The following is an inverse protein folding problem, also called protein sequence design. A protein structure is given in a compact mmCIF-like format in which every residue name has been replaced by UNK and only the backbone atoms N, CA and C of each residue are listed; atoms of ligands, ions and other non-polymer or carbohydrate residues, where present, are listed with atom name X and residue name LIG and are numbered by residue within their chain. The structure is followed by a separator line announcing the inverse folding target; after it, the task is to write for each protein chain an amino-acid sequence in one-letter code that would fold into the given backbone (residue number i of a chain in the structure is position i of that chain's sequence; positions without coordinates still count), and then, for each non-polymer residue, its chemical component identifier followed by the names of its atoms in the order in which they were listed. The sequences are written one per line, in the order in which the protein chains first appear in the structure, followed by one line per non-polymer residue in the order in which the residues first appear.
data_IF_481514130187
#
_entry.id   IF_481514130187
#
_cell.length_a   1.000
_cell.length_b   1.000
_cell.length_c   1.000
_cell.angle_alpha   90.00
_cell.angle_beta   90.00
_cell.angle_gamma   90.00
#
_symmetry.space_group_name_H-M   'P 1'
#
loop_
_entity.id
_entity.type
_entity.pdbx_description
1 polymer ?
#
# COMPACT_ATOMS: atom_id res chain seq x y z
N UNK A 1 -15.42 -60.61 -27.82
CA UNK A 1 -15.22 -59.51 -28.40
C UNK A 1 -16.61 -58.79 -27.62
N UNK A 2 -15.71 -57.25 -27.82
CA UNK A 2 -16.53 -55.99 -28.50
C UNK A 2 -15.01 -55.23 -27.17
N UNK A 3 -14.23 -54.77 -28.06
CA UNK A 3 -13.33 -53.37 -27.44
C UNK A 3 -14.27 -52.26 -28.15
N UNK A 4 -14.82 -50.99 -27.33
CA UNK A 4 -15.20 -49.88 -27.73
C UNK A 4 -14.38 -48.99 -26.82
N UNK A 5 -13.53 -48.23 -27.17
CA UNK A 5 -13.79 -47.07 -28.39
C UNK A 5 -13.31 -45.72 -28.13
N UNK A 6 -12.00 -45.54 -27.95
CA UNK A 6 -11.51 -44.74 -27.35
C UNK A 6 -11.78 -42.95 -28.11
N UNK A 7 -12.80 -42.45 -26.87
CA UNK A 7 -13.42 -40.50 -27.36
C UNK A 7 -12.03 -39.73 -26.77
N UNK A 8 -11.53 -39.02 -28.33
CA UNK A 8 -10.76 -37.38 -27.75
C UNK A 8 -11.96 -37.03 -27.02
N UNK A 9 -11.26 -36.13 -25.77
CA UNK A 9 -12.26 -34.70 -25.54
C UNK A 9 -12.32 -33.71 -26.59
N UNK A 10 -12.89 -32.91 -26.59
CA UNK A 10 -12.60 -32.13 -27.38
C UNK A 10 -13.40 -30.50 -26.64
N UNK A 11 -12.12 -29.22 -26.77
CA UNK A 11 -12.42 -28.51 -25.66
C UNK A 11 -13.97 -27.85 -26.02
N UNK A 12 -14.52 -28.18 -24.49
CA UNK A 12 -15.82 -26.91 -24.36
C UNK A 12 -15.87 -25.69 -24.93
N UNK A 13 -16.65 -25.10 -26.37
CA UNK A 13 -16.82 -23.77 -26.53
C UNK A 13 -18.18 -23.36 -25.73
N UNK A 14 -17.48 -22.46 -24.84
CA UNK A 14 -18.53 -21.61 -23.68
C UNK A 14 -19.78 -21.07 -24.56
N UNK A 15 -20.81 -21.44 -25.30
CA UNK A 15 -21.81 -20.64 -25.84
C UNK A 15 -22.20 -19.68 -24.52
N UNK A 16 -22.19 -18.27 -24.87
CA UNK A 16 -22.72 -17.28 -23.90
C UNK A 16 -23.87 -17.38 -24.57
N UNK A 17 -25.21 -18.25 -24.23
CA UNK A 17 -26.81 -17.52 -24.68
C UNK A 17 -27.12 -16.14 -24.15
N UNK A 18 -27.20 -14.83 -24.96
CA UNK A 18 -27.75 -13.92 -24.43
C UNK A 18 -29.33 -13.77 -25.19
N UNK A 19 -30.07 -14.10 -24.51
CA UNK A 19 -31.77 -13.89 -24.61
C UNK A 19 -31.71 -12.61 -24.52
N UNK A 20 -31.67 -12.57 -26.55
CA UNK A 20 -32.78 -11.23 -26.52
C UNK A 20 -34.19 -10.58 -26.37
N UNK A 21 -34.38 -10.45 -25.38
CA UNK A 21 -36.07 -9.88 -25.18
C UNK A 21 -36.30 -8.37 -26.13
N UNK A 22 -36.85 -8.66 -27.45
CA UNK A 22 -37.18 -7.55 -28.61
C UNK A 22 -38.45 -6.96 -28.00
N UNK A 23 -37.97 -5.56 -28.11
CA UNK A 23 -39.18 -4.84 -27.17
C UNK A 23 -39.02 -3.71 -29.03
N UNK A 24 -40.36 -3.43 -29.37
CA UNK A 24 -40.18 -2.82 -30.80
C UNK A 24 -39.82 -1.18 -31.35
N UNK A 25 -39.31 -1.34 -32.39
CA UNK A 25 -39.05 -0.23 -33.08
C UNK A 25 -40.13 0.63 -33.47
N UNK A 26 -39.57 2.56 -32.84
CA UNK A 26 -40.32 3.31 -33.39
C UNK A 26 -39.47 4.72 -33.15
N UNK A 27 -38.54 5.02 -34.13
CA UNK A 27 -37.95 6.60 -34.14
C UNK A 27 -37.45 7.39 -33.16
N UNK A 28 -36.66 8.13 -33.21
CA UNK A 28 -36.27 9.50 -33.02
C UNK A 28 -35.45 9.51 -31.68
N UNK A 29 -34.38 9.31 -31.26
CA UNK A 29 -33.97 10.61 -30.05
C UNK A 29 -32.17 9.75 -30.50
N UNK A 30 -31.61 11.27 -31.66
CA UNK A 30 -30.11 10.92 -31.58
C UNK A 30 -29.52 12.01 -30.62
N UNK A 31 -28.65 11.03 -29.41
CA UNK A 31 -27.99 11.93 -28.99
C UNK A 31 -27.28 10.86 -28.29
N UNK A 32 -25.79 10.79 -28.34
CA UNK A 32 -25.12 9.69 -27.69
C UNK A 32 -24.75 9.20 -26.50
N UNK A 33 -25.21 7.69 -26.90
CA UNK A 33 -24.91 6.72 -25.83
C UNK A 33 -23.06 6.97 -26.23
N UNK A 34 -22.79 7.42 -25.01
CA UNK A 34 -21.20 7.09 -24.42
C UNK A 34 -21.45 5.79 -23.39
N UNK A 35 -21.13 4.10 -24.59
CA UNK A 35 -20.94 3.35 -24.58
C UNK A 35 -19.65 3.28 -23.37
N UNK A 36 -20.08 2.82 -22.04
CA UNK A 36 -19.06 2.41 -21.17
C UNK A 36 -18.23 1.19 -21.23
N UNK A 37 -17.29 1.54 -21.77
CA UNK A 37 -16.25 -0.13 -22.15
C UNK A 37 -15.88 -0.28 -20.89
N UNK A 38 -16.86 -1.18 -20.41
CA UNK A 38 -16.87 -1.84 -19.12
C UNK A 38 -15.69 -3.23 -18.91
N UNK A 39 -14.47 -2.81 -20.06
CA UNK A 39 -13.49 -3.42 -19.39
C UNK A 39 -13.16 -3.22 -17.87
N UNK A 40 -13.38 -4.71 -17.21
CA UNK A 40 -13.00 -4.67 -15.72
C UNK A 40 -11.36 -4.64 -15.39
N UNK A 41 -10.73 -3.52 -15.68
CA UNK A 41 -9.35 -3.61 -15.10
C UNK A 41 -8.93 -3.20 -14.17
N UNK A 42 -8.08 -4.47 -13.21
CA UNK A 42 -7.40 -4.67 -12.15
C UNK A 42 -6.24 -3.45 -11.67
N UNK A 43 -6.32 -2.63 -12.79
CA UNK A 43 -4.97 -1.64 -12.31
C UNK A 43 -5.98 -0.16 -13.31
N UNK A 44 -5.44 1.12 -12.78
CA UNK A 44 -4.81 2.36 -14.25
C UNK A 44 -3.67 1.74 -14.73
N UNK A 45 -3.86 2.43 -16.36
CA UNK A 45 -2.90 1.98 -16.68
C UNK A 45 -1.25 3.19 -16.83
N UNK A 46 -0.18 2.54 -16.35
CA UNK A 46 1.10 2.84 -16.25
C UNK A 46 2.50 1.57 -16.27
N UNK A 47 3.22 2.38 -16.79
CA UNK A 47 4.32 1.47 -16.85
C UNK A 47 5.63 1.54 -15.84
N UNK A 48 5.65 0.77 -15.16
CA UNK A 48 5.91 1.03 -13.72
C UNK A 48 7.68 0.71 -13.81
N UNK A 49 8.59 1.11 -12.64
CA UNK A 49 9.74 0.52 -12.26
C UNK A 49 9.34 -0.98 -12.54
N UNK A 50 11.04 -1.86 -13.16
CA UNK A 50 10.66 -3.44 -13.00
C UNK A 50 10.44 -4.09 -12.26
N UNK A 51 9.31 -4.91 -12.43
CA UNK A 51 8.99 -5.73 -11.72
C UNK A 51 7.38 -5.23 -11.02
N UNK A 52 7.53 -3.79 -10.35
CA UNK A 52 6.42 -3.44 -9.60
C UNK A 52 5.56 -2.31 -10.08
N UNK A 53 5.03 -2.35 -10.92
CA UNK A 53 3.72 -1.49 -11.48
C UNK A 53 3.44 -0.57 -10.75
N UNK A 54 3.51 0.43 -11.19
CA UNK A 54 3.48 1.65 -10.05
C UNK A 54 1.65 2.20 -10.41
N UNK A 55 0.51 1.95 -9.40
CA UNK A 55 -0.24 1.91 -8.96
C UNK A 55 -1.06 3.68 -9.25
N UNK A 56 0.02 4.73 -8.81
CA UNK A 56 -0.04 5.48 -8.78
C UNK A 56 0.45 6.50 -10.17
N UNK A 57 0.37 5.77 -11.00
CA UNK A 57 1.22 6.40 -12.73
C UNK A 57 0.35 7.19 -13.40
N UNK A 58 -1.14 7.17 -12.83
CA UNK A 58 -2.32 8.24 -13.59
C UNK A 58 -2.26 9.59 -12.90
N UNK A 59 -1.78 9.42 -11.59
CA UNK A 59 -1.76 11.04 -11.00
C UNK A 59 -2.84 11.19 -10.07
N UNK A 60 -3.91 10.07 -10.70
CA UNK A 60 -5.18 10.40 -9.86
C UNK A 60 -4.63 10.34 -8.35
N UNK A 61 -4.93 9.66 -7.83
CA UNK A 61 -4.67 8.55 -6.67
C UNK A 61 -3.12 9.54 -5.94
N UNK A 62 -2.26 10.10 -6.33
CA UNK A 62 -1.54 11.04 -5.90
C UNK A 62 -2.09 12.87 -5.45
N UNK A 63 -3.15 12.99 -6.87
CA UNK A 63 -3.50 14.56 -6.43
C UNK A 63 -4.45 14.55 -5.36
N UNK A 64 -4.89 13.44 -5.18
CA UNK A 64 -6.26 13.15 -4.02
C UNK A 64 -5.40 12.57 -3.14
N UNK A 65 -4.57 12.12 -2.67
CA UNK A 65 -3.35 11.41 -1.71
C UNK A 65 -3.46 12.31 -0.78
N UNK A 66 -3.29 13.52 -0.69
CA UNK A 66 -3.03 14.96 0.27
C UNK A 66 -4.30 14.96 0.68
N UNK A 67 -5.70 14.85 -0.03
CA UNK A 67 -6.91 15.18 0.55
C UNK A 67 -7.51 13.99 1.35
N UNK A 68 -7.38 12.68 0.84
CA UNK A 68 -7.11 11.80 1.19
C UNK A 68 -6.48 11.54 2.75
N UNK A 69 -5.32 11.74 3.19
CA UNK A 69 -4.70 11.41 3.92
C UNK A 69 -5.20 12.58 5.14
N UNK A 70 -5.97 13.57 4.79
CA UNK A 70 -5.95 14.59 5.50
C UNK A 70 -5.01 15.99 5.93
N UNK A 71 -5.35 16.54 7.11
CA UNK A 71 -4.38 17.26 7.36
C UNK A 71 -2.95 15.98 8.08
N UNK A 72 -1.64 15.85 7.04
CA UNK A 72 -0.92 15.36 7.05
C UNK A 72 -0.12 15.39 9.18
N UNK A 73 -0.25 16.59 9.91
CA UNK A 73 0.19 16.84 11.05
C UNK A 73 -1.28 16.08 11.84
N UNK A 74 -2.34 16.13 12.01
CA UNK A 74 -3.32 14.74 12.43
C UNK A 74 -2.99 13.37 11.98
N UNK A 75 -2.66 13.26 10.79
CA UNK A 75 -2.02 12.03 10.77
C UNK A 75 -0.84 11.22 11.89
N UNK A 76 -0.46 12.30 11.90
CA UNK A 76 0.79 11.71 12.92
C UNK A 76 0.80 11.99 14.28
N UNK A 77 -0.73 12.51 14.58
CA UNK A 77 -0.67 12.73 15.97
C UNK A 77 -0.97 11.08 16.99
N UNK A 78 -1.40 10.48 16.11
CA UNK A 78 -1.40 9.03 16.90
C UNK A 78 -0.63 7.92 16.83
N UNK A 79 0.33 8.11 16.32
CA UNK A 79 1.78 7.56 16.53
C UNK A 79 3.04 8.15 16.48
N UNK A 80 3.01 9.19 16.17
CA UNK A 80 4.44 9.83 16.36
C UNK A 80 5.09 9.54 17.69
N UNK A 81 4.21 9.72 18.51
CA UNK A 81 4.51 9.27 20.09
C UNK A 81 5.30 8.06 20.47
N UNK A 82 4.45 7.23 19.62
CA UNK A 82 5.11 5.46 19.86
C UNK A 82 6.38 5.44 18.59
N UNK A 83 5.87 5.96 17.78
CA UNK A 83 7.39 5.63 16.81
C UNK A 83 8.52 6.20 17.26
N UNK A 84 8.38 7.52 17.48
CA UNK A 84 9.77 8.38 18.43
C UNK A 84 10.01 7.82 19.76
N UNK A 85 9.66 7.19 20.38
CA UNK A 85 9.98 6.97 21.69
C UNK A 85 10.64 4.98 21.17
N UNK A 86 10.46 4.09 20.36
CA UNK A 86 10.75 3.02 20.00
C UNK A 86 12.22 3.67 19.25
N UNK A 87 11.78 4.79 18.30
CA UNK A 87 12.88 4.94 18.13
C UNK A 87 14.41 5.53 18.49
N UNK A 88 14.00 6.23 19.59
CA UNK A 88 14.96 6.94 20.80
C UNK A 88 15.08 5.41 21.72
N UNK A 89 14.02 4.74 22.37
CA UNK A 89 14.80 3.63 22.98
C UNK A 89 16.08 2.59 22.22
N UNK A 90 15.85 2.33 20.72
CA UNK A 90 16.56 1.96 20.20
C UNK A 90 18.17 2.82 19.79
N UNK A 91 18.12 4.07 20.28
CA UNK A 91 19.39 4.59 19.95
C UNK A 91 19.65 5.30 18.47
N UNK A 92 18.53 5.01 17.60
CA UNK A 92 18.57 5.44 16.39
C UNK A 92 18.59 6.83 15.68
N UNK A 93 19.41 7.01 14.84
CA UNK A 93 19.96 8.31 14.55
C UNK A 93 19.84 8.40 12.82
N UNK A 94 20.36 7.23 11.98
CA UNK A 94 19.68 7.30 10.54
C UNK A 94 18.48 6.47 10.00
N UNK A 95 17.44 6.77 9.86
CA UNK A 95 16.00 6.03 9.19
C UNK A 95 16.01 6.18 7.74
N UNK A 96 15.91 4.83 7.30
CA UNK A 96 15.57 4.42 5.56
C UNK A 96 13.92 4.95 5.67
N UNK A 97 13.37 5.61 5.48
CA UNK A 97 12.03 5.27 4.34
C UNK A 97 12.11 4.33 3.04
N UNK A 98 11.66 3.09 3.13
CA UNK A 98 11.53 2.57 1.98
C UNK A 98 10.25 3.16 1.57
N UNK A 99 9.33 3.23 1.75
CA UNK A 99 8.14 3.95 1.40
C UNK A 99 7.71 5.23 1.78
N UNK A 100 8.26 6.11 1.07
CA UNK A 100 8.28 7.36 1.35
C UNK A 100 7.14 7.96 1.03
N UNK A 101 6.26 7.61 -0.20
CA UNK A 101 5.04 8.23 -0.42
C UNK A 101 4.98 9.93 -0.92
N UNK A 102 4.08 10.91 -0.93
CA UNK A 102 4.68 11.91 -0.26
C UNK A 102 5.34 12.42 0.85
N UNK A 103 5.96 11.85 1.53
CA UNK A 103 6.88 12.04 2.54
C UNK A 103 6.46 12.00 4.14
N UNK A 104 5.41 12.48 4.15
CA UNK A 104 4.82 12.43 5.88
C UNK A 104 5.55 11.86 6.67
N UNK A 105 5.29 10.66 6.94
CA UNK A 105 6.39 9.70 7.94
C UNK A 105 7.78 10.52 7.64
N UNK A 106 8.77 10.69 6.68
CA UNK A 106 9.65 10.86 6.91
C UNK A 106 10.06 12.41 7.06
N UNK A 107 8.86 13.60 6.74
CA UNK A 107 9.43 15.05 7.24
C UNK A 107 9.14 14.89 8.79
N UNK A 108 7.95 14.30 9.41
CA UNK A 108 7.98 13.99 10.76
C UNK A 108 9.31 13.88 11.83
N UNK A 109 10.33 12.71 10.35
CA UNK A 109 11.10 12.39 11.68
C UNK A 109 12.41 13.70 11.02
N UNK A 110 12.29 13.50 9.68
CA UNK A 110 13.13 15.06 9.27
C UNK A 110 13.25 16.63 10.92
N UNK A 111 11.92 17.11 11.02
CA UNK A 111 11.58 17.58 11.97
C UNK A 111 12.07 17.36 13.62
N UNK A 112 11.91 15.75 13.81
CA UNK A 112 12.55 15.12 15.12
C UNK A 112 14.15 15.05 15.52
N UNK A 113 14.72 15.88 14.33
CA UNK A 113 16.11 15.78 14.40
C UNK A 113 16.92 14.29 13.75
N UNK A 114 15.76 13.62 13.51
CA UNK A 114 16.66 12.15 12.50
C UNK A 114 17.02 12.36 11.46
N UNK A 115 18.50 11.34 10.91
CA UNK A 115 19.02 11.61 9.70
C UNK A 115 17.98 10.82 8.61
N UNK A 116 17.68 11.11 7.94
CA UNK A 116 16.82 10.90 7.10
C UNK A 116 16.45 10.53 6.11
N UNK A 117 16.76 8.92 5.37
CA UNK A 117 16.71 8.69 3.85
C UNK A 117 15.69 8.22 3.47
N UNK A 118 15.24 9.01 2.58
CA UNK A 118 13.78 8.17 1.64
C UNK A 118 13.66 8.16 0.72
N UNK A 119 12.95 6.44 -0.01
CA UNK A 119 13.00 6.06 -0.90
C UNK A 119 11.56 6.07 -1.64
N UNK A 120 10.70 5.67 -2.55
CA UNK A 120 10.02 5.66 -3.54
C UNK A 120 9.66 4.92 -4.47
N UNK A 121 8.93 3.97 -5.03
CA UNK A 121 9.56 4.08 -6.92
C UNK A 121 8.16 4.39 -7.69
N UNK A 122 7.63 5.50 -7.07
CA UNK A 122 6.50 6.56 -7.65
C UNK A 122 7.57 7.60 -7.61
N UNK A 123 7.60 8.37 -8.96
CA UNK A 123 8.14 9.47 -9.06
C UNK A 123 6.77 10.60 -8.82
N UNK A 124 5.95 9.96 -9.13
CA UNK A 124 4.58 10.98 -9.02
C UNK A 124 4.12 11.15 -7.34
N UNK A 125 4.34 10.21 -6.63
CA UNK A 125 4.62 10.62 -5.25
C UNK A 125 5.89 11.58 -4.63
N UNK A 126 7.09 10.86 -4.96
CA UNK A 126 8.32 11.34 -4.89
C UNK A 126 8.07 13.03 -5.47
N UNK A 127 7.51 13.21 -5.76
CA UNK A 127 7.27 15.00 -6.60
C UNK A 127 6.82 15.41 -5.49
N UNK A 128 6.08 15.24 -4.53
CA UNK A 128 5.71 15.69 -3.47
C UNK A 128 6.45 15.75 -2.17
N UNK A 129 7.34 15.03 -1.94
CA UNK A 129 8.18 14.86 -0.83
C UNK A 129 9.71 15.36 -1.25
N UNK A 130 9.76 15.81 -2.97
CA UNK A 130 10.55 16.59 -3.25
C UNK A 130 10.45 18.40 -3.06
N UNK A 131 9.04 18.54 -3.43
CA UNK A 131 8.49 19.81 -3.45
C UNK A 131 8.26 20.04 -1.91
N UNK A 132 8.06 19.82 -0.90
CA UNK A 132 8.21 20.05 0.46
C UNK A 132 9.79 20.44 0.87
N UNK A 133 10.63 19.52 0.58
CA UNK A 133 11.98 19.97 0.70
C UNK A 133 12.62 20.95 0.29
N UNK A 134 12.31 20.93 -1.40
CA UNK A 134 12.20 22.14 -1.43
C UNK A 134 12.08 23.12 -1.60
N UNK A 135 10.82 23.59 -0.71
CA UNK A 135 10.14 24.54 0.14
C UNK A 135 10.72 25.08 1.69
N UNK A 136 11.55 24.04 2.29
CA UNK A 136 12.02 23.82 3.44
C UNK A 136 13.73 24.08 3.17
N UNK A 137 14.18 23.56 2.22
CA UNK A 137 15.69 24.22 2.13
C UNK A 137 16.43 25.11 2.87
N UNK A 138 15.53 26.06 3.63
CA UNK A 138 16.86 26.70 3.99
C UNK A 138 17.00 25.99 5.94
N UNK A 139 15.77 25.39 6.04
CA UNK A 139 16.46 24.43 7.57
C UNK A 139 17.47 23.62 7.25
N UNK A 140 18.29 23.33 7.86
CA UNK A 140 19.60 22.28 7.50
C UNK A 140 18.69 21.04 8.15
N UNK A 141 17.98 20.46 8.25
CA UNK A 141 17.56 19.32 8.63
C UNK A 141 16.84 18.82 7.60
N UNK A 142 15.84 19.85 6.29
CA UNK A 142 15.78 19.55 5.23
C UNK A 142 16.45 19.56 4.02
N UNK A 143 17.63 20.79 4.38
CA UNK A 143 18.76 20.49 3.36
C UNK A 143 19.40 19.31 3.19
N UNK A 144 19.72 18.66 4.34
CA UNK A 144 20.08 17.35 4.20
C UNK A 144 18.99 16.22 4.30
N UNK A 145 17.85 16.09 4.11
CA UNK A 145 17.47 15.14 4.15
C UNK A 145 17.59 14.43 2.19
N UNK A 146 17.55 13.25 2.46
CA UNK A 146 17.85 12.70 0.92
C UNK A 146 17.25 11.89 0.54
N UNK A 147 16.30 12.06 -0.83
CA UNK A 147 14.92 11.74 -1.63
C UNK A 147 15.68 11.20 -2.63
N UNK A 148 15.26 9.86 -2.84
CA UNK A 148 15.68 9.00 -4.13
C UNK A 148 14.62 8.23 -4.83
N UNK A 149 14.78 7.63 -6.33
CA UNK A 149 13.76 6.78 -6.19
C UNK A 149 14.28 5.45 -6.60
N UNK A 150 13.79 4.47 -5.88
CA UNK A 150 14.19 2.90 -5.58
C UNK A 150 12.84 1.83 -5.31
N UNK A 151 13.27 0.21 -5.82
CA UNK A 151 12.28 -0.35 -5.85
C UNK A 151 12.70 -1.38 -4.80
N UNK A 152 12.26 -1.90 -3.97
CA UNK A 152 12.13 -3.12 -3.12
C UNK A 152 12.89 -4.11 -3.65
N UNK A 153 12.96 -4.71 -5.22
CA UNK A 153 13.28 -5.62 -5.74
C UNK A 153 14.73 -5.70 -6.36
N UNK A 154 15.02 -3.92 -6.32
CA UNK A 154 16.40 -4.08 -6.65
C UNK A 154 17.21 -2.92 -5.39
N UNK A 155 16.51 -2.89 -4.59
CA UNK A 155 16.78 -1.89 -3.12
C UNK A 155 18.40 -1.68 -3.28
N UNK A 156 19.00 -2.90 -3.12
CA UNK A 156 20.69 -2.70 -2.90
C UNK A 156 21.35 -2.71 -3.78
N UNK A 157 20.44 -2.33 -5.61
CA UNK A 157 21.52 -1.75 -6.23
C UNK A 157 21.03 -0.48 -6.64
N UNK A 158 19.93 0.17 -6.34
CA UNK A 158 19.18 1.34 -6.19
C UNK A 158 19.96 2.33 -5.35
N UNK A 159 20.36 2.26 -3.61
CA UNK A 159 20.76 2.34 -2.69
C UNK A 159 22.24 2.19 -2.66
N UNK A 160 23.36 3.25 -2.33
CA UNK A 160 24.26 3.34 -1.34
C UNK A 160 23.95 3.07 -0.07
N UNK A 161 23.87 1.86 0.77
CA UNK A 161 23.15 2.18 2.27
C UNK A 161 24.81 2.94 3.09
N UNK A 162 24.73 3.09 4.08
CA UNK A 162 25.65 3.80 5.06
C UNK A 162 26.03 2.88 5.80
N UNK A 163 27.89 2.46 5.78
CA UNK A 163 28.21 1.65 6.33
C UNK A 163 27.37 0.08 6.47
N UNK A 164 27.44 -0.65 7.68
CA UNK A 164 26.47 -1.56 7.93
C UNK A 164 25.19 -1.96 7.32
N UNK A 165 24.78 -0.36 7.02
CA UNK A 165 23.01 -0.47 6.95
C UNK A 165 22.66 1.35 8.17
N UNK A 166 21.34 1.13 7.87
CA UNK A 166 20.67 2.20 8.54
C UNK A 166 20.17 1.47 10.19
N UNK A 167 20.66 2.30 10.88
CA UNK A 167 19.81 2.21 12.32
C UNK A 167 17.91 1.66 12.26
N UNK A 168 17.44 2.46 11.76
CA UNK A 168 16.29 1.54 11.36
C UNK A 168 15.84 1.92 9.99
N UNK A 169 15.02 0.76 9.52
CA UNK A 169 14.21 0.73 8.18
C UNK A 169 12.32 1.42 8.49
N UNK A 170 11.72 2.13 7.78
CA UNK A 170 10.48 2.19 8.17
C UNK A 170 9.48 1.52 6.68
N UNK A 171 8.83 0.98 6.76
CA UNK A 171 7.58 0.73 5.68
C UNK A 171 6.12 0.95 6.22
N UNK A 172 5.73 1.86 6.63
CA UNK A 172 4.43 2.30 7.19
C UNK A 172 3.04 2.70 6.17
N UNK A 173 2.22 2.57 6.69
CA UNK A 173 0.79 2.79 6.27
C UNK A 173 0.36 1.86 4.97
N UNK A 174 0.64 0.33 5.24
CA UNK A 174 0.50 -0.82 4.29
C UNK A 174 0.65 -0.39 3.14
N UNK A 175 1.91 0.02 3.05
CA UNK A 175 2.53 0.62 1.64
C UNK A 175 3.27 -0.61 0.72
N UNK A 176 3.67 -2.17 1.95
CA UNK A 176 4.14 -3.29 1.08
C UNK A 176 3.12 -3.75 0.78
N UNK A 177 1.76 -3.82 0.83
CA UNK A 177 0.86 -4.92 -0.03
C UNK A 177 0.37 -4.52 -0.90
N UNK A 178 1.41 -3.34 -1.19
CA UNK A 178 0.76 -2.71 -3.13
C UNK A 178 1.93 -3.96 -3.85
N UNK A 179 2.75 -4.69 -3.51
CA UNK A 179 3.71 -5.56 -4.13
C UNK A 179 2.52 -6.53 -4.59
N UNK A 180 2.06 -6.94 -5.56
CA UNK A 180 1.33 -8.51 -5.79
C UNK A 180 2.90 -9.04 -5.70
N UNK A 181 1.21 -10.36 -5.89
CA UNK A 181 2.06 -11.91 -6.74
C UNK A 181 1.68 -12.55 -7.79
N UNK A 182 2.68 -11.49 -8.70
CA UNK A 182 2.30 -12.46 -10.28
C UNK A 182 2.31 -13.61 -10.82
N UNK A 183 3.26 -14.13 -9.60
CA UNK A 183 3.70 -15.64 -10.27
C UNK A 183 3.08 -16.72 -9.27
N UNK A 184 2.56 -16.65 -8.23
CA UNK A 184 1.70 -17.24 -7.78
C UNK A 184 2.46 -18.01 -6.32
N UNK A 185 3.79 -17.45 -5.93
CA UNK A 185 4.60 -18.22 -5.16
C UNK A 185 5.25 -17.26 -4.43
N UNK A 186 4.72 -16.37 -4.19
CA UNK A 186 5.18 -14.90 -3.31
C UNK A 186 6.75 -14.66 -3.23
N UNK A 187 7.69 -15.03 -4.45
CA UNK A 187 8.92 -15.14 -5.00
C UNK A 187 9.22 -13.31 -4.61
N UNK A 188 8.39 -11.99 -5.49
CA UNK A 188 9.03 -11.11 -5.24
C UNK A 188 8.82 -10.18 -4.09
N UNK A 189 7.80 -10.41 -2.65
CA UNK A 189 7.72 -10.13 -2.17
C UNK A 189 8.55 -10.66 -0.95
N UNK A 190 8.98 -12.00 -1.10
CA UNK A 190 10.33 -12.93 -0.17
C UNK A 190 11.51 -11.82 -0.63
N UNK A 191 11.91 -11.73 -2.12
CA UNK A 191 12.45 -11.09 -2.71
C UNK A 191 12.81 -9.30 -1.89
N UNK A 192 11.99 -8.98 -2.01
CA UNK A 192 11.60 -7.59 -1.30
C UNK A 192 11.81 -7.25 0.11
N UNK A 193 10.90 -8.08 0.77
CA UNK A 193 11.59 -8.29 2.33
C UNK A 193 12.83 -8.78 2.36
N UNK A 194 13.76 -9.74 1.82
CA UNK A 194 14.88 -9.93 2.22
C UNK A 194 15.96 -8.68 1.82
N UNK A 195 15.86 -7.75 0.24
CA UNK A 195 16.27 -6.40 0.01
C UNK A 195 16.46 -5.18 1.27
N UNK A 196 15.23 -4.82 1.85
CA UNK A 196 14.35 -4.48 2.96
C UNK A 196 15.59 -4.56 4.23
N UNK A 197 15.32 -5.89 4.43
CA UNK A 197 15.87 -6.44 5.61
C UNK A 197 17.95 -6.51 5.50
N UNK A 198 18.58 -6.49 4.07
CA UNK A 198 19.66 -6.16 4.33
C UNK A 198 20.34 -4.83 4.38
N UNK A 199 19.05 -3.92 4.17
CA UNK A 199 19.06 -2.28 4.68
C UNK A 199 19.42 -2.02 6.56
N UNK A 200 18.88 -2.97 7.29
CA UNK A 200 18.88 -2.60 8.66
C UNK A 200 20.39 -3.21 8.75
N UNK A 201 21.26 -2.37 9.14
CA UNK A 201 22.10 -2.59 9.99
C UNK A 201 22.24 -3.69 11.36
N UNK A 202 23.11 -4.87 11.85
CA UNK A 202 22.85 -5.47 12.96
C UNK A 202 22.83 -5.00 13.99
N UNK A 203 21.89 -5.07 15.17
CA UNK A 203 21.12 -4.72 16.03
C UNK A 203 19.95 -3.33 15.97
N UNK A 204 20.15 -3.11 14.34
CA UNK A 204 18.86 -1.76 13.91
C UNK A 204 17.75 -2.69 13.98
N UNK A 205 16.65 -1.95 13.34
CA UNK A 205 15.08 -2.19 13.22
C UNK A 205 14.38 -1.93 12.03
N UNK A 206 13.73 -2.82 12.12
CA UNK A 206 12.77 -2.61 10.96
C UNK A 206 11.42 -2.52 11.38
N UNK A 207 10.65 -1.71 11.07
CA UNK A 207 9.25 -1.31 11.43
C UNK A 207 8.15 -1.25 9.90
N UNK A 208 7.82 -2.26 9.84
CA UNK A 208 6.68 -2.62 8.79
C UNK A 208 5.20 -2.74 9.18
N UNK A 209 4.38 -2.59 8.31
CA UNK A 209 3.43 -2.37 8.50
C UNK A 209 2.34 -3.40 7.07
N UNK A 210 0.83 -3.75 7.89
CA UNK A 210 -0.16 -4.06 7.15
C UNK A 210 -1.15 -3.67 7.29
N UNK A 211 -2.32 -3.45 6.63
CA UNK A 211 -3.46 -3.93 7.09
C UNK A 211 -4.01 -5.33 7.58
N UNK A 212 -5.11 -4.95 8.69
CA UNK A 212 -5.60 -6.48 9.28
C UNK A 212 -6.48 -7.35 8.02
N UNK A 213 -5.63 -8.12 7.06
CA UNK A 213 -6.75 -8.64 6.15
C UNK A 213 -7.13 -10.16 6.20
N UNK A 214 -6.70 -10.42 7.50
CA UNK A 214 -7.32 -11.83 8.26
C UNK A 214 -8.82 -11.51 8.38
N UNK A 215 -8.88 -10.33 9.14
CA UNK A 215 -10.37 -9.55 8.96
C UNK A 215 -10.91 -9.17 7.87
N UNK A 216 -10.36 -8.72 6.41
CA UNK A 216 -10.62 -8.10 5.48
C UNK A 216 -11.25 -9.64 4.43
N UNK A 217 -10.69 -10.48 4.50
CA UNK A 217 -11.08 -12.24 3.95
C UNK A 217 -12.29 -12.17 4.53
N UNK A 218 -12.58 -12.61 5.69
CA UNK A 218 -13.11 -13.07 6.41
C UNK A 218 -14.84 -12.26 6.04
N UNK A 219 -14.43 -11.35 6.42
CA UNK A 219 -16.02 -10.22 6.16
C UNK A 219 -16.04 -9.67 4.92
N UNK A 220 -15.50 -9.47 4.35
CA UNK A 220 -15.30 -8.61 2.81
C UNK A 220 -15.33 -7.31 3.24
N UNK A 221 -15.08 -6.94 4.16
CA UNK A 221 -15.24 -5.27 4.58
C UNK A 221 -13.70 -4.84 5.31
N UNK A 222 -13.44 -3.55 5.26
CA UNK A 222 -12.48 -3.03 6.26
C UNK A 222 -12.81 -2.53 7.30
N UNK A 223 -12.29 -2.91 7.98
CA UNK A 223 -12.69 -2.75 9.91
C UNK A 223 -13.53 -1.39 9.82
N UNK A 224 -14.42 -1.12 10.45
CA UNK A 224 -15.10 -0.09 10.43
C UNK A 224 -14.10 0.89 12.08
N UNK A 225 -13.40 1.34 11.83
CA UNK A 225 -12.42 2.00 12.55
C UNK A 225 -12.17 3.20 12.76
N UNK A 226 -11.63 4.12 13.60
CA UNK A 226 -10.76 5.40 13.25
C UNK A 226 -9.39 4.79 12.36
N UNK A 227 -9.28 5.06 11.12
CA UNK A 227 -8.04 4.69 10.40
C UNK A 227 -6.88 5.09 10.88
N UNK A 228 -5.90 4.84 11.79
CA UNK A 228 -5.02 5.97 12.39
C UNK A 228 -3.85 6.28 11.03
N UNK A 229 -4.13 6.17 10.47
CA UNK A 229 -3.19 6.71 8.78
C UNK A 229 -3.57 7.92 8.31
N UNK A 230 -5.21 7.24 8.32
CA UNK A 230 -6.25 8.26 7.34
C UNK A 230 -6.84 9.02 8.29
N UNK A 231 -7.20 10.05 8.81
CA UNK A 231 -8.02 10.70 8.97
C UNK A 231 -8.44 12.28 8.45
N UNK A 232 -9.17 11.22 7.11
CA UNK A 232 -10.04 12.68 6.23
C UNK A 232 -10.95 12.99 7.04
N UNK A 233 -11.67 14.05 7.24
CA UNK A 233 -12.82 14.44 7.76
C UNK A 233 -13.72 14.33 6.34
N UNK A 234 -13.14 14.08 5.40
CA UNK A 234 -14.46 14.30 4.03
C UNK A 234 -14.65 12.64 4.20
N UNK A 235 -16.30 13.18 4.26
CA UNK A 235 -17.13 11.71 3.82
C UNK A 235 -16.14 10.84 2.65
N UNK A 236 -15.64 9.80 3.32
CA UNK A 236 -15.50 8.72 2.32
C UNK A 236 -16.32 7.53 2.25
N UNK A 237 -16.58 6.68 1.02
CA UNK A 237 -16.85 5.26 0.54
C UNK A 237 -15.88 4.56 0.19
N UNK A 238 -15.46 3.29 1.23
CA UNK A 238 -14.81 2.66 0.36
C UNK A 238 -15.90 1.44 0.13
N UNK A 239 -15.70 0.92 -1.17
CA UNK A 239 -16.34 -0.71 -1.78
C UNK A 239 -14.94 -1.54 -1.36
N UNK A 240 -15.76 -2.35 -1.05
CA UNK A 240 -14.26 -3.64 -0.92
C UNK A 240 -14.84 -4.68 -1.90
N UNK A 241 -13.64 -5.32 -2.78
CA UNK A 241 -13.70 -6.39 -3.63
C UNK A 241 -12.36 -7.62 -3.38
N UNK A 242 -12.91 -8.56 -3.09
CA UNK A 242 -11.86 -9.68 -2.64
C UNK A 242 -12.00 -10.85 -3.75
N UNK A 243 -10.78 -10.87 -4.59
CA UNK A 243 -10.43 -11.67 -5.93
C UNK A 243 -9.99 -13.00 -5.47
N UNK A 244 -10.99 -13.79 -5.68
CA UNK A 244 -10.01 -15.35 -4.94
C UNK A 244 -10.31 -16.45 -6.67
N UNK A 245 -8.66 -17.18 -6.16
CA UNK A 245 -8.19 -17.47 -7.43
C UNK A 245 -7.77 -19.46 -6.72
N UNK A 246 -8.39 -19.99 -7.59
CA UNK A 246 -8.36 -21.63 -6.81
C UNK A 246 -8.83 -21.80 -5.15
N UNK A 247 -9.74 -20.67 -4.71
CA UNK A 247 -10.20 -20.77 -3.08
C UNK A 247 -8.73 -20.40 -2.45
N UNK A 248 -7.87 -19.35 -2.97
CA UNK A 248 -7.19 -18.33 -2.13
C UNK A 248 -7.07 -17.20 -2.30
N UNK A 249 -7.22 -15.91 -1.65
CA UNK A 249 -7.62 -15.08 -1.72
C UNK A 249 -6.11 -14.39 -2.11
N UNK A 250 -6.01 -13.99 -3.42
CA UNK A 250 -5.00 -13.37 -4.30
C UNK A 250 -4.76 -11.91 -4.35
N UNK A 251 -5.92 -10.57 -4.15
CA UNK A 251 -6.00 -9.60 -4.16
C UNK A 251 -7.29 -8.92 -3.49
N UNK A 252 -6.77 -7.72 -2.73
CA UNK A 252 -8.08 -6.83 -2.28
C UNK A 252 -7.65 -5.68 -3.14
N UNK A 253 -9.10 -5.13 -4.14
CA UNK A 253 -9.16 -4.18 -4.30
C UNK A 253 -10.13 -3.15 -3.87
N UNK A 254 -9.62 -2.05 -3.39
CA UNK A 254 -10.43 -0.89 -2.72
C UNK A 254 -10.90 0.10 -3.01
N UNK A 255 -11.99 0.51 -3.95
CA UNK A 255 -12.77 1.64 -4.47
C UNK A 255 -12.97 3.04 -3.52
N UNK A 256 -12.18 3.46 -3.77
CA UNK A 256 -12.30 5.11 -3.05
C UNK A 256 -13.32 6.06 -3.53
N UNK A 257 -14.11 6.29 -3.05
CA UNK A 257 -15.18 7.76 -3.24
C UNK A 257 -15.02 8.92 -2.57
N UNK A 258 -14.25 9.84 -3.01
CA UNK A 258 -14.39 10.90 -1.77
C UNK A 258 -15.16 12.01 -2.21
N UNK A 259 -15.90 12.62 -1.29
CA UNK A 259 -16.68 13.90 -1.65
C UNK A 259 -16.00 14.85 -1.65
N UNK A 260 -15.41 15.98 -2.35
CA UNK A 260 -14.47 16.69 -2.04
C UNK A 260 -15.18 18.39 -1.33
N UNK A 261 -14.77 18.80 -0.74
CA UNK A 261 -15.25 19.55 -0.01
C UNK A 261 -15.80 20.94 -1.43
N UNK A 262 -16.97 21.27 -1.00
CA UNK A 262 -17.66 22.55 -1.81
C UNK A 262 -17.47 24.01 -1.37
N UNK A 263 -16.91 25.12 -1.91
CA UNK A 263 -16.75 26.25 -1.55
C UNK A 263 -18.20 26.92 -1.12
N UNK A 264 -18.34 27.72 -0.01
CA UNK A 264 -19.41 27.96 0.92
C UNK A 264 -20.39 29.26 -0.05
N UNK A 265 -21.51 29.08 -0.31
CA UNK A 265 -22.75 29.27 -1.40
C UNK A 265 -22.75 28.67 -2.11
N UNK A 266 -22.16 27.43 -3.08
CA UNK A 266 -22.36 26.56 -4.16
C UNK A 266 -23.58 25.63 -3.82
N UNK A 267 -24.84 25.35 -4.58
CA UNK A 267 -25.86 24.35 -4.27
C UNK A 267 -25.45 23.67 -5.27
N UNK A 268 -24.57 23.20 -6.26
CA UNK A 268 -24.46 21.69 -6.88
C UNK A 268 -23.81 20.59 -6.33
N UNK A 269 -24.39 19.32 -7.12
CA UNK A 269 -23.98 18.25 -5.81
C UNK A 269 -22.78 18.34 -5.62
N UNK A 270 -22.57 17.60 -4.61
CA UNK A 270 -20.91 17.22 -4.12
C UNK A 270 -19.86 16.62 -5.55
N UNK A 271 -19.19 17.54 -5.53
CA UNK A 271 -17.91 16.80 -6.43
C UNK A 271 -17.42 15.77 -5.92
N UNK A 272 -17.05 14.57 -6.50
CA UNK A 272 -16.58 13.26 -6.17
C UNK A 272 -15.61 13.08 -6.80
N UNK A 273 -14.59 12.19 -6.09
CA UNK A 273 -13.17 11.63 -6.54
C UNK A 273 -13.11 10.40 -6.56
N UNK A 274 -12.87 9.65 -7.35
CA UNK A 274 -13.00 8.27 -6.87
C UNK A 274 -11.52 7.86 -7.87
N UNK A 275 -10.98 6.77 -7.18
CA UNK A 275 -9.29 5.94 -7.30
C UNK A 275 -9.72 4.80 -6.90
N UNK A 276 -9.29 3.87 -7.69
CA UNK A 276 -8.65 2.16 -6.66
C UNK A 276 -7.53 2.07 -6.45
N UNK A 277 -7.22 1.51 -5.56
CA UNK A 277 -6.00 0.67 -5.39
C UNK A 277 -5.91 -0.87 -5.00
N UNK A 278 -5.35 -1.94 -5.63
CA UNK A 278 -5.34 -3.66 -5.46
C UNK A 278 -4.10 -3.60 -4.22
N UNK A 279 -4.31 -4.72 -3.49
CA UNK A 279 -3.60 -5.17 -2.82
C UNK A 279 -3.32 -6.49 -2.64
N UNK A 280 -1.79 -7.06 -2.18
CA UNK A 280 -2.17 -8.07 -1.63
C UNK A 280 -1.69 -8.68 -0.11
N UNK A 281 -3.32 -9.35 -0.12
CA UNK A 281 -4.04 -9.91 1.22
C UNK A 281 -3.11 -10.82 2.15
N UNK A 282 -2.59 -9.63 2.59
CA UNK A 282 -0.92 -10.67 3.91
C UNK A 282 -2.23 -11.18 5.19
N UNK A 283 -1.91 -12.08 5.34
CA UNK A 283 -2.45 -12.66 6.67
C UNK A 283 -1.15 -12.28 7.58
N UNK A 284 -1.59 -12.37 8.66
CA UNK A 284 -0.67 -11.85 9.86
C UNK A 284 0.57 -12.70 10.02
N UNK A 285 -0.17 -14.39 10.07
CA UNK A 285 1.22 -15.31 10.30
C UNK A 285 1.75 -15.52 9.40
N UNK A 286 1.91 -15.61 8.19
CA UNK A 286 2.68 -15.76 6.90
C UNK A 286 3.31 -14.71 6.85
N UNK A 287 2.75 -13.47 7.31
CA UNK A 287 3.90 -11.88 6.86
C UNK A 287 5.17 -12.48 8.02
N UNK A 288 4.47 -12.58 9.16
CA UNK A 288 5.59 -12.96 9.91
C UNK A 288 6.46 -13.61 9.85
N UNK A 289 5.86 -15.08 9.42
CA UNK A 289 7.07 -16.23 8.70
C UNK A 289 8.21 -15.56 7.50
N UNK A 290 7.41 -14.94 6.88
CA UNK A 290 8.01 -14.25 5.30
C UNK A 290 9.43 -12.93 6.44
N UNK A 291 8.97 -12.30 7.24
CA UNK A 291 10.14 -11.28 7.75
C UNK A 291 11.01 -12.03 8.89
N UNK A 292 10.66 -13.22 9.34
CA UNK A 292 11.54 -14.06 10.04
C UNK A 292 12.58 -14.29 9.46
N UNK A 293 12.17 -15.12 7.74
CA UNK A 293 12.70 -15.67 6.62
C UNK A 293 13.91 -14.49 6.48
N UNK A 294 13.51 -13.14 5.67
CA UNK A 294 14.10 -12.26 5.24
C UNK A 294 15.42 -11.80 6.43
N UNK A 295 15.05 -12.24 7.20
CA UNK A 295 16.55 -12.27 8.66
C UNK A 295 17.24 -13.49 9.05
N UNK A 296 16.51 -14.40 7.88
CA UNK A 296 17.03 -15.33 8.24
C UNK A 296 17.36 -16.25 10.07
N UNK A 297 16.36 -15.71 10.22
CA UNK A 297 15.73 -16.24 11.45
C UNK A 297 16.63 -15.53 12.51
N UNK A 298 17.33 -14.68 12.52
CA UNK A 298 18.22 -13.96 13.35
C UNK A 298 17.91 -12.54 13.60
N UNK A 299 16.72 -12.67 14.17
CA UNK A 299 16.03 -11.34 15.07
C UNK A 299 15.00 -11.94 16.01
N UNK A 300 14.59 -10.61 16.66
CA UNK A 300 13.42 -10.42 17.59
C UNK A 300 12.08 -9.97 16.82
N UNK A 301 11.21 -10.65 17.28
CA UNK A 301 10.47 -9.77 16.52
C UNK A 301 8.91 -9.98 17.35
N UNK A 302 8.62 -8.72 17.11
CA UNK A 302 7.31 -8.49 17.81
C UNK A 302 6.09 -8.14 17.23
N UNK A 303 4.83 -8.15 17.24
CA UNK A 303 3.83 -7.40 16.51
C UNK A 303 2.74 -6.40 17.21
N UNK A 304 2.48 -5.76 17.19
CA UNK A 304 1.65 -4.66 17.58
C UNK A 304 0.46 -4.78 16.71
N UNK A 305 -0.62 -4.03 17.51
CA UNK A 305 -2.32 -3.88 17.23
C UNK A 305 -2.47 -1.84 17.25
N UNK A 306 -2.78 -1.60 16.05
CA UNK A 306 -2.92 -0.15 15.85
C UNK A 306 -1.94 0.75 16.82
N UNK A 307 -0.58 0.56 16.89
CA UNK A 307 0.24 1.02 17.88
C UNK A 307 0.54 0.66 18.94
N UNK A 308 -0.34 -0.56 19.51
CA UNK A 308 -0.87 -0.89 20.94
C UNK A 308 -0.45 -2.44 20.94
N UNK A 309 -0.13 -2.85 22.06
CA UNK A 309 0.52 -3.93 22.17
C UNK A 309 -1.08 -4.95 22.21
N UNK A 310 -0.65 -5.78 21.29
CA UNK A 310 -2.06 -6.73 20.94
C UNK A 310 -2.16 -7.91 21.98
N UNK A 311 -3.60 -7.57 22.52
CA UNK A 311 -4.15 -8.56 23.49
C UNK A 311 -5.47 -9.03 23.04
N UNK A 312 -5.70 -10.51 22.91
CA UNK A 312 -7.12 -11.02 22.59
C UNK A 312 -8.34 -10.30 23.24
N UNK A 313 -9.07 -10.23 22.78
CA UNK A 313 -10.49 -9.97 23.48
C UNK A 313 -10.82 -8.64 23.29
N UNK A 314 -10.36 -7.83 22.34
CA UNK A 314 -10.78 -6.28 22.09
C UNK A 314 -11.41 -6.52 20.45
N UNK A 315 -11.73 -5.42 19.92
CA UNK A 315 -11.95 -5.22 18.36
C UNK A 315 -10.90 -5.18 17.42
N UNK A 316 -11.28 -5.89 16.67
CA UNK A 316 -10.53 -6.03 15.54
C UNK A 316 -9.60 -5.06 14.65
N UNK A 317 -8.37 -5.00 15.38
CA UNK A 317 -7.25 -3.71 14.49
C UNK A 317 -7.35 -3.51 13.29
N UNK A 318 -7.30 -2.33 13.11
CA UNK A 318 -6.91 -1.93 11.78
C UNK A 318 -5.88 -2.38 10.71
N UNK A 319 -4.99 -2.16 11.77
CA UNK A 319 -3.56 -2.76 11.00
C UNK A 319 -2.37 -3.75 11.90
N UNK A 320 -1.73 -4.29 11.69
CA UNK A 320 -0.56 -4.77 12.36
C UNK A 320 0.73 -4.21 11.82
N UNK A 321 1.58 -3.75 12.99
CA UNK A 321 2.67 -3.02 12.69
C UNK A 321 3.94 -4.09 13.70
N UNK A 322 4.67 -4.68 12.36
CA UNK A 322 5.67 -5.67 12.82
C UNK A 322 7.31 -4.68 13.23
N UNK A 323 7.62 -5.25 14.56
CA UNK A 323 9.31 -4.42 14.79
C UNK A 323 9.83 -5.90 14.72
N UNK A 324 10.77 -5.84 14.24
CA UNK A 324 11.83 -6.99 13.71
C UNK A 324 13.12 -5.91 14.23
N UNK A 325 13.85 -6.39 15.04
CA UNK A 325 14.99 -5.92 15.36
C UNK A 325 16.20 -7.44 14.77
N UNK A 326 16.85 -6.72 14.51
CA UNK A 326 17.88 -7.62 13.58
C UNK A 326 19.27 -7.86 14.59
N UNK A 327 19.12 -9.30 15.27
CA UNK A 327 20.26 -9.88 15.81
C UNK A 327 21.67 -9.38 15.22
N UNK A 328 22.93 -9.28 15.76
CA UNK A 328 24.16 -9.22 15.62
C UNK A 328 24.41 -10.72 14.87
#
# INVERSE_FOLDING_TARGET
MKQLGGGKAEPAHVIIVLTNCKIGTTDKFSSFLTMVDSVYRTRSLGVGAVGLPDQYADGKAAKVWQLYIGDTRSRTEEYKSWVLSLLRKHGVQRVLDVACGTGVDSIMLVEEGFSVFSVDASDKMLKYALKERWERRKEPAFDNWVIEEANWLTLPEDITKPGDGFDAVICLGNSFAHLPDFKGDQSDQKLALQNIATMVKPGGILIIDHRNYDYIIETGQVPQGKNIYYKSDLKQDIATSVLWVNSKPHMITLDYTLILPQPDGVHTPPETSKFRLSYYPHRVENFKEHLKSAFSGKCEHNVYADFKQFTSGGDPPCYFIHVVKKTA
#
